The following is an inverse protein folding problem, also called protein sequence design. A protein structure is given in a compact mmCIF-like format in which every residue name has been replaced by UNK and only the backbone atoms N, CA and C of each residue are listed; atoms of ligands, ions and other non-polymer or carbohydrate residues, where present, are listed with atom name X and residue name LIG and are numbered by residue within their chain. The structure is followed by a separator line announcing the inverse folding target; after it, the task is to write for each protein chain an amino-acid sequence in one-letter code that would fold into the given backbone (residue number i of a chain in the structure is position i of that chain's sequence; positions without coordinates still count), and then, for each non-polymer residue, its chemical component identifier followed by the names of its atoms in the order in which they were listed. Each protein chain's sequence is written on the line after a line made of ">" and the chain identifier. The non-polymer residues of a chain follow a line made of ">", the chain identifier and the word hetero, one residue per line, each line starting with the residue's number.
data_IF_407679200843
#
_entry.id   IF_407679200843
#
_cell.length_a   1.000
_cell.length_b   1.000
_cell.length_c   1.000
_cell.angle_alpha   90.00
_cell.angle_beta   90.00
_cell.angle_gamma   90.00
#
_symmetry.space_group_name_H-M   'P 1'
#
loop_
_entity.id
_entity.type
_entity.pdbx_description
1 polymer ?
#
# COMPACT_ATOMS: atom_id res chain seq x y z
N UNK A 1 7.88 11.65 18.78
CA UNK A 1 6.74 11.08 19.87
C UNK A 1 5.99 10.75 18.61
N UNK A 2 5.85 8.97 18.71
CA UNK A 2 4.52 8.23 18.03
C UNK A 2 3.29 9.08 18.26
N UNK A 3 2.71 9.18 17.12
CA UNK A 3 1.27 9.99 16.99
C UNK A 3 0.24 8.39 17.05
N UNK A 4 -1.09 8.09 17.15
CA UNK A 4 -1.55 7.39 17.00
C UNK A 4 -2.50 7.47 16.20
N UNK A 5 -2.66 6.34 15.61
CA UNK A 5 -3.56 5.90 14.68
C UNK A 5 -4.90 6.09 14.63
N UNK A 6 -5.68 6.50 13.76
CA UNK A 6 -6.80 6.88 14.30
C UNK A 6 -8.04 6.62 13.06
N UNK A 7 -8.85 5.62 13.47
CA UNK A 7 -9.60 4.90 11.95
C UNK A 7 -11.63 5.47 12.83
N UNK A 8 -11.65 6.46 12.00
CA UNK A 8 -12.94 6.77 12.20
C UNK A 8 -14.20 5.86 12.03
N UNK A 9 -14.89 6.10 12.86
CA UNK A 9 -16.68 5.25 12.75
C UNK A 9 -16.73 5.12 10.85
N UNK A 10 -17.83 4.06 10.78
CA UNK A 10 -18.47 4.32 9.13
C UNK A 10 -19.54 5.45 8.77
N UNK A 11 -19.11 5.68 7.71
CA UNK A 11 -19.83 7.34 7.93
C UNK A 11 -21.62 6.85 7.08
N UNK A 12 -21.32 5.64 6.72
CA UNK A 12 -22.96 5.24 6.82
C UNK A 12 -23.58 4.81 7.66
N UNK A 13 -25.19 4.86 7.72
CA UNK A 13 -25.45 4.42 8.55
C UNK A 13 -27.00 3.54 8.13
N UNK A 14 -26.78 2.09 8.19
CA UNK A 14 -25.84 1.39 8.99
C UNK A 14 -24.54 1.06 8.73
N UNK A 15 -23.69 0.98 9.54
CA UNK A 15 -22.48 0.70 8.72
C UNK A 15 -22.30 -0.24 7.48
N UNK A 16 -21.51 0.00 6.77
CA UNK A 16 -21.00 -0.81 5.69
C UNK A 16 -20.26 -1.83 6.44
N UNK A 17 -20.88 -3.33 5.69
CA UNK A 17 -20.20 -4.77 6.34
C UNK A 17 -18.49 -4.86 5.61
N UNK A 18 -17.94 -3.71 5.29
CA UNK A 18 -16.85 -3.91 5.27
C UNK A 18 -15.51 -2.44 5.61
N UNK A 19 -16.52 -1.67 6.85
CA UNK A 19 -15.79 -0.87 7.68
C UNK A 19 -14.31 -1.42 8.21
N UNK A 20 -15.00 -2.10 9.00
CA UNK A 20 -14.52 -2.63 10.42
C UNK A 20 -15.34 -4.51 10.36
N UNK A 21 -14.11 -5.48 10.01
CA UNK A 21 -14.44 -6.42 10.33
C UNK A 21 -15.36 -7.07 12.17
N UNK A 22 -16.29 -7.71 12.21
CA UNK A 22 -16.35 -8.47 13.12
C UNK A 22 -15.09 -9.25 13.67
N UNK A 23 -14.65 -9.41 15.18
CA UNK A 23 -13.80 -9.94 15.69
C UNK A 23 -13.53 -11.35 15.68
N UNK A 24 -14.78 -12.11 14.38
CA UNK A 24 -14.18 -13.51 14.41
C UNK A 24 -14.50 -13.86 12.88
N UNK A 25 -14.60 -12.88 11.92
CA UNK A 25 -14.06 -12.99 10.40
C UNK A 25 -12.62 -13.10 10.05
N UNK A 26 -12.25 -14.31 9.54
CA UNK A 26 -11.13 -14.32 8.63
C UNK A 26 -11.06 -13.55 7.39
N UNK A 27 -9.67 -12.59 7.45
CA UNK A 27 -10.00 -11.30 6.69
C UNK A 27 -8.32 -11.56 6.63
N UNK A 28 -8.07 -10.79 5.04
CA UNK A 28 -6.91 -10.19 4.99
C UNK A 28 -6.70 -8.58 4.74
N UNK A 29 -5.88 -7.73 5.86
CA UNK A 29 -5.51 -6.67 5.77
C UNK A 29 -4.61 -5.65 4.84
N UNK A 30 -4.61 -4.83 4.40
CA UNK A 30 -3.94 -4.14 3.69
C UNK A 30 -4.03 -2.95 4.37
N UNK A 31 -3.15 -2.18 5.42
CA UNK A 31 -2.73 -0.44 5.43
C UNK A 31 -2.06 -0.06 4.77
N UNK A 32 -1.80 1.42 3.64
CA UNK A 32 -1.24 1.84 3.36
C UNK A 32 -0.97 3.01 2.84
N UNK A 33 0.04 4.10 2.75
CA UNK A 33 -0.29 5.34 2.72
C UNK A 33 1.27 6.00 2.28
N UNK A 34 1.21 7.35 2.65
CA UNK A 34 2.53 7.94 2.08
C UNK A 34 3.51 7.51 3.30
N UNK A 35 4.68 7.42 3.18
CA UNK A 35 5.46 7.18 3.86
C UNK A 35 5.81 8.06 5.43
N UNK A 36 5.74 9.85 4.89
CA UNK A 36 5.57 10.56 5.88
C UNK A 36 4.66 10.43 7.01
N UNK A 37 3.55 9.84 7.04
CA UNK A 37 2.69 9.88 7.48
C UNK A 37 2.75 8.62 8.56
N UNK A 38 3.50 7.64 8.09
CA UNK A 38 3.66 6.45 8.43
C UNK A 38 4.45 6.35 9.83
N UNK A 39 5.89 7.23 9.21
CA UNK A 39 6.99 7.50 9.93
C UNK A 39 6.58 8.22 11.11
N UNK A 40 5.56 8.78 11.43
CA UNK A 40 5.27 9.87 12.34
C UNK A 40 4.75 8.66 13.41
N UNK A 41 4.02 7.75 12.75
CA UNK A 41 3.05 6.54 13.32
C UNK A 41 4.28 5.63 14.00
N UNK A 42 5.57 5.48 13.54
CA UNK A 42 6.49 4.68 13.78
C UNK A 42 7.85 5.67 13.73
N UNK A 43 8.06 6.48 14.81
CA UNK A 43 9.38 7.45 14.59
C UNK A 43 10.20 7.20 14.78
N UNK A 44 10.53 5.79 15.92
CA UNK A 44 11.56 5.23 16.50
C UNK A 44 11.78 3.62 15.65
N UNK A 45 10.97 3.40 14.56
CA UNK A 45 11.34 2.14 13.52
C UNK A 45 12.38 2.35 12.54
N UNK A 46 13.41 1.57 12.50
CA UNK A 46 14.16 1.88 11.63
C UNK A 46 13.88 1.72 10.00
N UNK A 47 14.12 1.90 8.88
CA UNK A 47 13.70 2.01 7.78
C UNK A 47 14.94 1.51 6.72
N UNK A 48 14.77 0.05 6.32
CA UNK A 48 16.10 -0.25 5.37
C UNK A 48 15.43 0.45 3.84
N UNK A 49 16.08 1.63 3.62
CA UNK A 49 15.52 2.49 2.33
C UNK A 49 16.64 1.59 1.49
N UNK A 50 18.47 1.27 1.60
CA UNK A 50 19.43 1.29 1.39
C UNK A 50 18.94 -0.44 0.69
N UNK A 51 19.54 -0.14 -1.11
CA UNK A 51 18.70 -0.09 -2.01
C UNK A 51 19.12 -1.83 -2.62
N UNK A 52 19.84 -2.85 -1.73
CA UNK A 52 20.19 -3.97 -2.26
C UNK A 52 19.65 -4.68 -2.38
N UNK A 53 18.87 -4.61 -3.90
CA UNK A 53 17.98 -5.77 -4.44
C UNK A 53 18.39 -7.25 -4.45
N UNK A 54 19.57 -7.84 -3.81
CA UNK A 54 20.00 -8.98 -4.14
C UNK A 54 19.30 -9.59 -3.09
N UNK A 55 18.81 -8.96 -1.84
CA UNK A 55 18.47 -9.32 -0.41
C UNK A 55 17.35 -8.36 0.12
N UNK A 56 16.39 -7.60 -0.24
CA UNK A 56 15.81 -7.19 0.33
C UNK A 56 14.87 -8.11 1.48
N UNK A 57 15.39 -7.29 2.86
CA UNK A 57 14.94 -7.57 3.91
C UNK A 57 13.25 -7.80 3.96
N UNK A 58 13.28 -8.71 4.27
CA UNK A 58 11.64 -8.88 4.32
C UNK A 58 10.97 -9.53 5.72
N UNK A 59 10.38 -9.52 6.45
CA UNK A 59 9.22 -8.32 6.37
C UNK A 59 10.06 -7.16 6.90
N UNK A 60 10.12 -5.63 6.39
CA UNK A 60 10.85 -4.32 7.00
C UNK A 60 10.58 -4.86 8.40
N UNK A 61 11.33 -4.03 9.58
CA UNK A 61 10.86 -3.80 10.86
C UNK A 61 9.56 -2.59 11.03
N UNK A 62 9.34 -2.04 10.35
CA UNK A 62 8.22 -1.16 10.09
C UNK A 62 6.93 -1.56 9.54
N UNK A 63 7.13 -3.15 8.95
CA UNK A 63 5.96 -3.85 8.59
C UNK A 63 5.15 -4.34 9.72
N UNK A 64 5.77 -5.35 10.45
CA UNK A 64 5.73 -5.51 11.24
C UNK A 64 4.69 -4.79 12.97
N UNK A 65 5.71 -4.12 13.05
CA UNK A 65 5.26 -2.22 13.85
C UNK A 65 3.69 -1.82 13.04
N UNK A 66 4.11 -1.74 12.12
CA UNK A 66 2.26 -0.89 11.76
C UNK A 66 1.39 -1.94 11.94
N UNK A 67 1.29 -3.04 11.34
CA UNK A 67 0.41 -4.53 11.14
C UNK A 67 0.02 -4.25 12.80
N UNK A 68 0.92 -4.39 14.06
CA UNK A 68 0.42 -4.53 14.85
C UNK A 68 -0.01 -3.33 15.49
N UNK A 69 -0.14 -2.44 14.80
CA UNK A 69 -0.47 -1.42 15.34
C UNK A 69 -1.96 -0.63 14.82
N UNK A 70 -2.41 -0.90 13.89
CA UNK A 70 -3.23 -1.29 13.04
C UNK A 70 -4.39 -2.24 13.50
N UNK A 71 -4.04 -3.74 13.62
CA UNK A 71 -4.58 -4.54 14.57
C UNK A 71 -5.25 -4.18 15.70
N UNK A 72 -4.29 -3.69 16.88
CA UNK A 72 -4.72 -2.98 17.97
C UNK A 72 -5.87 -1.94 18.07
N UNK A 73 -5.90 -1.36 17.40
CA UNK A 73 -7.14 -0.10 15.76
C UNK A 73 -8.13 -0.79 15.87
N UNK A 74 -7.67 -1.67 14.95
CA UNK A 74 -9.32 -2.55 14.75
C UNK A 74 -10.19 -3.41 15.27
N UNK A 75 -9.39 -4.28 16.44
CA UNK A 75 -9.74 -5.07 17.25
C UNK A 75 -10.11 -4.49 18.78
N UNK A 76 -9.08 -3.76 19.14
CA UNK A 76 -9.24 -3.07 20.95
C UNK A 76 -8.80 -4.02 21.15
N UNK A 77 -7.42 -5.07 20.95
CA UNK A 77 -6.51 -5.96 21.77
C UNK A 77 -5.45 -6.58 21.21
N UNK A 78 -4.46 -7.09 21.96
CA UNK A 78 -3.32 -6.96 21.37
C UNK A 78 -2.93 -8.63 20.56
N UNK A 79 -2.13 -8.37 20.23
CA UNK A 79 -1.98 -9.60 19.40
C UNK A 79 -1.71 -10.95 20.12
N UNK A 80 -2.32 -12.11 20.02
CA UNK A 80 -1.69 -13.28 20.91
C UNK A 80 -1.81 -14.84 20.29
N UNK A 81 -0.46 -14.46 19.70
CA UNK A 81 -0.57 -15.53 18.56
C UNK A 81 -0.21 -17.23 19.05
N UNK A 82 0.02 -16.60 20.42
CA UNK A 82 0.67 -18.09 21.03
C UNK A 82 -0.99 -18.77 21.32
N UNK A 83 -2.41 -18.19 21.67
CA UNK A 83 -3.89 -18.69 21.75
C UNK A 83 -4.33 -18.92 20.42
N UNK A 84 -3.89 -18.07 20.00
CA UNK A 84 -5.05 -17.96 18.65
C UNK A 84 -4.26 -17.78 17.07
N UNK A 85 -4.19 -18.94 16.27
CA UNK A 85 -3.67 -19.09 15.29
C UNK A 85 -4.19 -18.57 14.40
N UNK A 86 -3.04 -17.82 13.88
CA UNK A 86 -3.35 -17.06 12.18
C UNK A 86 -3.79 -15.39 12.93
N UNK A 87 -3.83 -15.60 14.19
CA UNK A 87 -3.86 -13.78 14.99
C UNK A 87 -3.42 -12.68 13.77
N UNK A 88 -1.96 -12.69 14.08
CA UNK A 88 -1.39 -11.97 13.05
C UNK A 88 -0.68 -12.17 12.15
N UNK A 89 -0.66 -12.34 11.26
CA UNK A 89 0.09 -13.03 9.87
C UNK A 89 0.83 -12.40 8.88
N UNK A 90 1.88 -11.52 8.98
CA UNK A 90 2.35 -11.08 7.49
C UNK A 90 2.08 -11.47 6.45
N UNK A 91 1.92 -10.83 5.59
CA UNK A 91 1.98 -11.65 4.10
C UNK A 91 2.42 -10.89 3.26
N UNK A 92 2.74 -9.42 3.07
CA UNK A 92 3.07 -9.07 2.06
C UNK A 92 3.69 -7.64 2.06
N UNK A 93 4.45 -7.16 1.69
CA UNK A 93 4.94 -5.15 1.64
C UNK A 93 4.40 -4.55 0.65
N UNK A 94 4.31 -3.65 0.20
CA UNK A 94 4.08 -2.27 -0.59
C UNK A 94 5.01 -1.43 -0.70
N UNK A 95 6.22 -1.11 -1.45
CA UNK A 95 6.83 -0.15 -1.33
C UNK A 95 6.82 0.65 -2.40
N UNK A 96 5.95 1.87 -2.42
CA UNK A 96 6.19 2.92 -3.82
C UNK A 96 7.14 3.76 -3.84
N UNK A 97 8.14 3.04 -4.81
CA UNK A 97 9.36 3.51 -4.96
C UNK A 97 9.04 4.92 -6.08
N UNK A 98 9.59 6.17 -5.50
CA UNK A 98 9.75 7.09 -6.51
C UNK A 98 11.06 7.08 -7.54
N UNK A 99 10.95 7.05 -9.07
CA UNK A 99 11.85 6.63 -10.10
C UNK A 99 12.62 8.32 -10.15
N UNK A 100 12.19 9.45 -9.89
CA UNK A 100 12.48 10.43 -10.15
C UNK A 100 13.58 10.87 -9.51
N UNK A 101 13.88 10.24 -7.90
CA UNK A 101 14.60 11.16 -7.44
C UNK A 101 16.09 9.91 -7.32
N UNK A 102 16.51 10.11 -8.34
CA UNK A 102 18.35 9.25 -8.78
C UNK A 102 19.15 10.58 -8.12
N UNK A 103 20.29 10.50 -7.55
CA UNK A 103 20.32 8.86 -6.72
C UNK A 103 19.75 8.73 -5.51
N UNK A 104 18.80 9.18 -4.73
CA UNK A 104 18.55 9.46 -3.10
C UNK A 104 17.28 8.41 -3.42
N UNK A 105 16.89 7.29 -4.56
CA UNK A 105 15.84 6.06 -4.67
C UNK A 105 15.44 6.05 -2.97
N UNK A 106 14.39 7.01 -3.30
CA UNK A 106 13.53 7.04 -1.53
C UNK A 106 11.82 6.67 -1.62
N UNK A 107 10.77 5.67 -1.32
CA UNK A 107 9.99 5.10 -0.94
C UNK A 107 9.02 6.52 -0.79
N UNK A 108 8.03 6.91 -1.02
CA UNK A 108 7.40 8.06 -1.10
C UNK A 108 5.59 6.92 -0.59
N UNK A 109 5.61 5.80 -0.19
CA UNK A 109 4.61 5.51 -0.40
C UNK A 109 4.80 4.01 0.58
N UNK A 110 4.06 3.37 1.79
CA UNK A 110 4.20 2.40 2.05
C UNK A 110 2.92 1.53 2.19
N UNK A 111 3.51 0.34 2.52
CA UNK A 111 2.15 -0.94 3.18
C UNK A 111 2.18 -2.06 3.66
N UNK A 112 1.47 -2.61 4.49
CA UNK A 112 2.10 -4.08 5.01
C UNK A 112 0.28 -4.43 4.70
N UNK A 113 0.81 -6.02 4.38
CA UNK A 113 -0.54 -6.83 4.20
C UNK A 113 -0.40 -7.65 5.29
N UNK A 114 -1.59 -8.09 6.39
CA UNK A 114 -1.76 -9.07 7.05
C UNK A 114 -3.00 -10.12 6.97
N UNK A 115 -2.83 -10.88 7.31
CA UNK A 115 -3.80 -11.87 7.84
C UNK A 115 -4.54 -12.03 9.21
N UNK A 116 -5.81 -11.81 9.42
CA UNK A 116 -6.55 -11.86 10.45
C UNK A 116 -7.12 -13.59 10.60
N UNK A 117 -6.98 -14.25 11.66
CA UNK A 117 -7.90 -15.56 11.80
C UNK A 117 -7.42 -16.79 10.57
N UNK A 118 -6.89 -16.55 9.23
CA UNK A 118 -6.40 -17.38 8.22
C UNK A 118 -5.59 -17.65 8.28
N UNK A 119 -5.58 -19.51 8.18
CA UNK A 119 -4.00 -20.13 8.43
C UNK A 119 -3.08 -19.98 7.67
N UNK A 120 -1.84 -20.12 8.35
CA UNK A 120 -0.82 -19.97 6.94
C UNK A 120 -0.32 -20.69 5.78
N UNK A 121 -0.78 -21.88 5.75
CA UNK A 121 -1.41 -22.79 4.73
C UNK A 121 -2.91 -22.83 4.09
N UNK A 122 -3.41 -21.97 4.51
CA UNK A 122 -4.69 -21.79 4.12
C UNK A 122 -4.55 -21.82 2.37
N UNK A 123 -5.42 -23.04 1.64
CA UNK A 123 -4.99 -23.19 0.37
C UNK A 123 -6.03 -21.68 -0.76
N UNK A 124 -7.40 -21.54 0.19
CA UNK A 124 -7.79 -20.42 -0.54
C UNK A 124 -6.80 -19.34 -1.23
N UNK A 125 -6.74 -19.27 -2.23
CA UNK A 125 -5.50 -18.22 -2.99
C UNK A 125 -6.57 -16.72 -2.82
N UNK A 126 -7.88 -16.49 -2.37
CA UNK A 126 -8.31 -15.18 -2.36
C UNK A 126 -9.47 -14.81 -1.46
N UNK A 127 -8.91 -14.99 0.07
CA UNK A 127 -9.74 -14.43 1.14
C UNK A 127 -10.48 -13.05 0.94
N UNK A 128 -11.40 -12.76 1.69
CA UNK A 128 -11.67 -11.51 1.44
C UNK A 128 -10.97 -10.50 2.43
N UNK A 129 -10.69 -9.31 1.53
CA UNK A 129 -9.53 -8.20 2.05
C UNK A 129 -10.26 -7.03 2.49
N UNK A 130 -9.97 -6.02 3.35
CA UNK A 130 -10.61 -5.03 3.96
C UNK A 130 -9.04 -3.73 3.36
N UNK A 131 -8.95 -3.13 3.05
CA UNK A 131 -8.17 -2.03 2.72
C UNK A 131 -8.02 -0.67 3.20
N UNK A 132 -7.10 -0.61 3.93
CA UNK A 132 -7.47 1.05 4.62
C UNK A 132 -6.21 1.81 4.12
N UNK A 133 -6.82 3.24 4.25
CA UNK A 133 -5.66 4.05 3.67
C UNK A 133 -5.49 4.91 4.60
N UNK A 134 -3.96 5.28 4.88
CA UNK A 134 -3.12 6.44 5.45
C UNK A 134 -3.20 7.31 4.41
N UNK A 135 -4.03 8.63 5.12
CA UNK A 135 -4.45 9.89 4.44
C UNK A 135 -3.72 11.08 4.71
N UNK A 136 -2.38 11.58 4.39
CA UNK A 136 -1.60 12.62 4.67
C UNK A 136 -2.73 13.54 5.15
N UNK A 137 -2.48 14.66 5.25
CA UNK A 137 -3.40 16.15 6.00
C UNK A 137 -2.87 16.89 6.10
N UNK A 138 -1.36 16.80 6.59
CA UNK A 138 -0.91 17.86 7.11
C UNK A 138 -0.02 18.99 6.08
N UNK A 139 0.16 18.27 4.81
CA UNK A 139 1.37 18.85 3.92
C UNK A 139 0.17 19.90 2.93
N UNK A 140 -1.29 19.86 3.02
CA UNK A 140 -2.28 20.31 2.21
C UNK A 140 -3.33 21.00 2.95
N UNK A 141 -2.89 20.90 3.97
CA UNK A 141 -4.42 21.22 4.69
C UNK A 141 -5.58 20.36 5.39
N UNK A 142 -5.67 19.03 4.29
CA UNK A 142 -6.58 18.30 4.24
C UNK A 142 -7.22 18.62 3.12
N UNK A 143 -6.53 19.16 1.66
CA UNK A 143 -7.30 19.28 0.39
C UNK A 143 -7.60 18.19 -0.26
N UNK A 144 -6.49 17.18 -0.09
CA UNK A 144 -6.56 15.77 -0.72
C UNK A 144 -7.61 14.84 0.25
N UNK A 145 -7.61 14.82 1.29
CA UNK A 145 -8.70 13.93 2.31
C UNK A 145 -10.20 14.46 2.00
N UNK A 146 -10.64 15.88 1.72
CA UNK A 146 -11.51 16.28 1.47
C UNK A 146 -12.23 16.03 0.56
N UNK A 147 -11.30 16.06 -1.14
CA UNK A 147 -11.53 15.79 -2.20
C UNK A 147 -12.22 14.11 -2.24
N UNK A 148 -10.79 13.14 -1.63
CA UNK A 148 -11.53 11.87 -1.51
C UNK A 148 -12.48 11.15 -0.66
N UNK A 149 -12.70 11.59 0.35
CA UNK A 149 -13.20 11.38 1.57
C UNK A 149 -15.00 11.33 1.71
N UNK A 150 -15.86 10.97 1.90
CA UNK A 150 -16.72 11.27 2.46
C UNK A 150 -17.35 11.63 3.65
N UNK A 151 -16.94 12.20 4.34
CA UNK A 151 -16.50 13.30 5.21
C UNK A 151 -15.40 14.16 5.48
N UNK A 152 -15.91 15.42 6.35
CA UNK A 152 -14.93 16.51 5.75
C UNK A 152 -13.75 15.88 6.91
N UNK A 153 -12.37 16.44 6.66
CA UNK A 153 -11.25 16.42 7.75
C UNK A 153 -10.54 17.77 8.19
N UNK A 154 -10.77 17.90 9.44
CA UNK A 154 -10.26 19.14 10.18
C UNK A 154 -9.00 19.06 10.31
N UNK A 155 -7.98 19.61 9.47
CA UNK A 155 -6.68 19.94 9.45
C UNK A 155 -5.74 20.43 11.15
N UNK A 156 -6.93 20.90 11.67
CA UNK A 156 -6.15 21.45 13.21
C UNK A 156 -6.60 19.97 14.10
N UNK A 157 -7.75 18.98 13.80
CA UNK A 157 -8.08 17.73 14.58
C UNK A 157 -7.00 16.85 14.45
N UNK A 158 -5.95 16.61 13.11
CA UNK A 158 -4.78 15.66 13.34
C UNK A 158 -3.76 16.44 13.03
N UNK A 159 -3.34 17.48 12.90
CA UNK A 159 -1.92 17.60 12.90
C UNK A 159 -1.26 18.45 14.08
N UNK A 160 -0.57 17.03 14.12
CA UNK A 160 0.63 16.51 15.52
C UNK A 160 -0.20 16.24 16.46
N UNK A 161 -1.23 16.07 16.09
CA UNK A 161 -2.44 15.05 17.12
C UNK A 161 -2.44 13.59 16.78
N UNK A 162 -2.52 13.14 15.57
CA UNK A 162 -3.07 11.90 15.23
C UNK A 162 -3.23 11.28 13.59
N UNK A 163 -3.04 10.39 13.18
CA UNK A 163 -2.94 10.07 11.60
C UNK A 163 -4.37 9.42 11.45
N UNK A 164 -5.06 9.94 10.56
CA UNK A 164 -5.90 9.51 9.67
C UNK A 164 -5.69 8.42 9.12
N UNK A 165 -6.57 7.21 9.03
CA UNK A 165 -6.56 5.80 8.50
C UNK A 165 -8.36 5.29 8.18
N UNK A 166 -8.35 5.26 7.03
CA UNK A 166 -9.74 5.06 6.48
C UNK A 166 -9.64 4.29 5.79
N UNK A 167 -11.36 3.17 5.81
CA UNK A 167 -11.59 2.04 5.19
C UNK A 167 -12.19 2.13 3.95
N UNK A 168 -12.23 1.40 3.10
CA UNK A 168 -12.40 1.80 1.60
C UNK A 168 -14.22 2.50 1.43
N UNK A 169 -14.87 1.88 2.22
CA UNK A 169 -16.02 2.20 2.29
C UNK A 169 -16.48 3.62 2.75
N UNK A 170 -15.53 4.32 3.35
CA UNK A 170 -15.69 5.76 3.42
C UNK A 170 -14.66 6.82 2.20
N UNK A 171 -14.65 6.13 1.65
CA UNK A 171 -13.95 7.07 0.31
C UNK A 171 -14.77 7.05 -0.70
N UNK A 172 -14.56 8.04 -1.22
CA UNK A 172 -15.20 8.46 -3.20
C UNK A 172 -14.70 7.29 -3.72
N UNK A 173 -13.56 6.48 -4.06
CA UNK A 173 -12.68 5.84 -4.23
C UNK A 173 -13.49 4.62 -4.44
N UNK A 174 -14.32 3.30 -5.48
CA UNK A 174 -14.61 2.46 -5.40
C UNK A 174 -13.52 1.51 -5.35
N UNK A 175 -12.96 0.85 -4.03
CA UNK A 175 -12.47 -0.09 -4.43
C UNK A 175 -12.44 -1.50 -5.07
N UNK A 176 -12.90 -1.62 -6.39
CA UNK A 176 -13.48 -2.56 -6.93
C UNK A 176 -12.61 -3.92 -7.31
N UNK A 177 -10.71 -3.23 -7.50
CA UNK A 177 -9.96 -3.82 -7.51
C UNK A 177 -8.82 -4.44 -6.32
N UNK A 178 -9.40 -3.73 -5.01
CA UNK A 178 -8.62 -4.17 -3.75
C UNK A 178 -8.14 -5.20 -3.75
N UNK A 179 -9.17 -6.44 -3.73
CA UNK A 179 -9.45 -7.60 -3.43
C UNK A 179 -8.82 -8.28 -4.10
N UNK A 180 -8.79 -8.33 -5.41
CA UNK A 180 -7.80 -9.14 -6.45
C UNK A 180 -6.66 -8.41 -6.29
N UNK A 181 -5.87 -6.93 -6.21
CA UNK A 181 -4.84 -6.54 -6.49
C UNK A 181 -3.63 -7.30 -4.78
N UNK A 182 -4.26 -7.19 -3.30
CA UNK A 182 -4.03 -7.48 -2.51
C UNK A 182 -3.85 -8.99 -2.59
N UNK A 183 -4.67 -9.84 -2.82
CA UNK A 183 -4.82 -11.43 -2.73
C UNK A 183 -3.21 -11.91 -4.18
N UNK A 184 -3.17 -10.83 -5.19
CA UNK A 184 -2.00 -11.13 -5.98
C UNK A 184 -0.89 -10.87 -5.54
N UNK A 185 -0.85 -9.72 -5.06
CA UNK A 185 0.43 -9.29 -4.39
C UNK A 185 0.90 -10.43 -3.61
N UNK A 186 0.46 -10.97 -2.52
CA UNK A 186 0.31 -11.82 -1.30
C UNK A 186 1.33 -13.32 -2.30
N UNK A 187 0.05 -13.66 -3.77
CA UNK A 187 0.54 -14.54 -4.46
C UNK A 187 1.59 -14.46 -4.73
N UNK A 188 2.14 -13.51 -5.58
CA UNK A 188 3.34 -13.01 -5.99
C UNK A 188 4.75 -13.06 -5.06
N UNK A 189 4.33 -12.86 -3.78
CA UNK A 189 5.25 -12.77 -2.83
C UNK A 189 5.79 -14.50 -2.52
N UNK A 190 4.46 -14.80 -2.22
CA UNK A 190 4.86 -16.57 -1.62
C UNK A 190 5.53 -17.18 -2.31
N UNK A 191 5.07 -16.94 -3.98
CA UNK A 191 5.54 -17.98 -4.96
C UNK A 191 6.74 -17.40 -5.55
N UNK A 192 7.52 -15.91 -5.48
CA UNK A 192 8.89 -15.47 -5.78
C UNK A 192 8.81 -14.94 -7.06
N UNK A 193 7.08 -14.98 -7.61
CA UNK A 193 7.23 -14.39 -8.86
C UNK A 193 7.69 -13.07 -9.00
N UNK A 194 8.41 -12.59 -10.57
CA UNK A 194 8.74 -11.35 -11.05
C UNK A 194 7.75 -10.91 -11.15
N UNK A 195 6.46 -11.29 -11.81
CA UNK A 195 5.20 -10.41 -11.94
C UNK A 195 4.25 -10.71 -11.37
N UNK A 196 3.35 -9.73 -10.67
CA UNK A 196 1.73 -9.64 -10.47
C UNK A 196 1.04 -10.11 -11.91
N UNK A 197 0.11 -10.92 -11.47
CA UNK A 197 -0.57 -11.68 -12.18
C UNK A 197 -1.73 -10.40 -12.53
N UNK A 198 -1.99 -10.41 -13.99
CA UNK A 198 -3.45 -9.82 -14.32
C UNK A 198 -4.90 -10.17 -13.75
N UNK A 199 -5.79 -9.36 -13.58
CA UNK A 199 -6.92 -9.50 -12.71
C UNK A 199 -7.54 -10.74 -13.58
N UNK A 200 -7.19 -11.15 -15.13
CA UNK A 200 -8.05 -12.01 -15.60
C UNK A 200 -7.24 -13.29 -15.32
N UNK A 201 -5.38 -13.85 -15.10
CA UNK A 201 -4.86 -14.87 -14.88
C UNK A 201 -5.53 -15.06 -13.43
N UNK A 202 -5.62 -14.00 -12.82
CA UNK A 202 -5.99 -14.43 -11.25
C UNK A 202 -6.94 -14.55 -10.92
N UNK A 203 -8.27 -14.26 -11.51
CA UNK A 203 -9.32 -14.84 -11.76
C UNK A 203 -9.08 -16.54 -12.17
N UNK A 204 -8.68 -16.84 -13.08
CA UNK A 204 -8.18 -18.01 -13.95
C UNK A 204 -7.46 -19.05 -12.62
N UNK A 205 -6.60 -18.42 -11.92
CA UNK A 205 -6.37 -19.31 -10.71
C UNK A 205 -7.25 -19.45 -9.64
N UNK A 206 -7.89 -18.48 -9.18
CA UNK A 206 -9.10 -18.95 -8.58
C UNK A 206 -10.21 -19.88 -8.61
N UNK A 207 -10.90 -19.67 -10.06
CA UNK A 207 -11.83 -20.87 -10.52
C UNK A 207 -11.40 -21.71 -11.25
N UNK A 208 -10.11 -22.18 -11.51
CA UNK A 208 -9.59 -23.18 -12.05
C UNK A 208 -8.38 -23.96 -10.97
N UNK A 209 -8.74 -24.83 -10.56
CA UNK A 209 -8.34 -25.68 -9.54
C UNK A 209 -6.84 -26.37 -10.58
N UNK A 210 -5.81 -26.37 -10.40
CA UNK A 210 -4.11 -27.26 -10.56
C UNK A 210 -4.46 -27.29 -12.35
N UNK A 211 -3.72 -26.75 -12.85
CA UNK A 211 -2.41 -27.04 -13.93
C UNK A 211 -1.19 -26.26 -13.50
N UNK A 212 -0.16 -26.66 -13.05
CA UNK A 212 0.85 -26.22 -13.11
C UNK A 212 1.53 -25.48 -14.47
N UNK A 213 1.29 -24.41 -14.82
CA UNK A 213 1.52 -24.15 -15.97
C UNK A 213 3.25 -23.72 -15.74
N UNK A 214 4.45 -24.20 -16.24
CA UNK A 214 5.85 -23.93 -16.52
C UNK A 214 6.26 -23.09 -17.05
N UNK A 215 6.86 -21.83 -15.70
CA UNK A 215 7.52 -20.51 -15.70
C UNK A 215 8.31 -20.81 -17.40
N UNK A 216 7.70 -20.26 -18.54
CA UNK A 216 8.18 -19.28 -19.39
C UNK A 216 8.50 -17.88 -18.55
N UNK A 217 10.68 -18.04 -18.48
CA UNK A 217 10.94 -17.11 -17.84
C UNK A 217 10.47 -15.74 -18.57
N UNK A 218 9.68 -14.93 -17.48
CA UNK A 218 9.27 -13.61 -18.60
C UNK A 218 10.50 -12.31 -17.80
N UNK A 219 10.99 -11.95 -18.86
CA UNK A 219 12.09 -11.16 -18.12
C UNK A 219 10.99 -9.67 -17.84
N UNK A 220 10.94 -9.62 -16.38
CA UNK A 220 9.86 -8.87 -15.72
C UNK A 220 10.22 -8.45 -14.82
N UNK A 221 11.52 -7.31 -14.53
CA UNK A 221 11.83 -6.50 -13.30
C UNK A 221 11.08 -6.55 -11.84
N UNK A 222 11.81 -6.76 -10.69
CA UNK A 222 11.53 -7.10 -9.47
C UNK A 222 10.44 -5.82 -9.06
N UNK A 223 9.46 -5.47 -8.78
CA UNK A 223 8.89 -4.26 -8.28
C UNK A 223 8.86 -3.27 -8.71
N UNK A 224 8.67 -3.32 -10.39
CA UNK A 224 8.46 -1.88 -11.19
C UNK A 224 7.10 -2.06 -10.63
N UNK A 225 7.25 -0.62 -9.80
CA UNK A 225 5.96 0.21 -9.59
C UNK A 225 5.12 0.66 -10.49
N UNK A 226 3.32 0.06 -10.32
CA UNK A 226 2.42 0.85 -10.68
C UNK A 226 2.67 2.44 -9.75
N UNK A 227 3.40 3.16 -11.20
CA UNK A 227 3.00 4.78 -10.96
C UNK A 227 1.46 4.63 -11.16
N UNK A 228 0.47 4.64 -10.36
CA UNK A 228 -0.63 5.26 -10.25
C UNK A 228 -0.45 6.68 -11.01
N UNK A 229 -1.31 6.38 -12.47
CA UNK A 229 -0.65 7.78 -13.29
C UNK A 229 -0.78 9.38 -12.54
N UNK A 230 -0.72 9.98 -11.43
CA UNK A 230 -0.70 10.90 -11.13
C UNK A 230 -0.43 12.14 -11.92
N UNK A 231 -1.59 11.85 -13.50
CA UNK A 231 -1.70 13.16 -14.09
C UNK A 231 -1.71 14.15 -13.38
N UNK A 232 -1.57 15.23 -12.90
CA UNK A 232 -2.06 16.43 -12.06
C UNK A 232 -2.64 16.64 -13.51
N UNK A 233 -3.97 17.01 -13.35
CA UNK A 233 -4.76 17.66 -14.02
C UNK A 233 -4.29 19.36 -13.53
N UNK A 234 -3.70 19.27 -14.59
CA UNK A 234 -3.44 21.32 -14.75
C UNK A 234 -5.08 21.41 -15.18
N UNK A 235 -5.48 22.48 -14.28
CA UNK A 235 -7.12 23.66 -14.48
C UNK A 235 -6.67 24.07 -15.77
N UNK A 236 -7.78 24.09 -16.81
CA UNK A 236 -8.23 24.69 -17.90
C UNK A 236 -8.17 26.13 -17.67
N UNK A 237 -7.80 26.71 -16.54
CA UNK A 237 -7.81 28.21 -16.34
C UNK A 237 -6.62 28.84 -16.69
N UNK A 238 -6.13 29.16 -17.19
CA UNK A 238 -4.70 30.31 -17.65
C UNK A 238 -4.36 31.23 -16.00
N UNK A 239 -4.02 30.62 -15.22
CA UNK A 239 -3.49 31.94 -14.51
C UNK A 239 -1.91 31.54 -13.83
N UNK A 240 -0.76 31.90 -14.43
CA UNK A 240 0.52 31.99 -14.28
C UNK A 240 0.77 32.33 -13.19
N UNK A 241 1.85 32.03 -11.58
CA UNK A 241 2.37 32.85 -11.22
C UNK A 241 3.73 31.96 -10.56
N UNK A 242 4.73 32.22 -10.44
CA UNK A 242 6.31 32.27 -10.73
C UNK A 242 7.03 31.86 -9.94
N UNK A 243 8.02 31.06 -10.53
CA UNK A 243 9.80 31.34 -9.89
C UNK A 243 10.01 30.60 -8.29
N UNK A 244 10.74 29.52 -8.34
CA UNK A 244 11.82 29.36 -8.64
C UNK A 244 12.56 28.19 -8.28
N UNK A 245 13.70 27.24 -9.18
CA UNK A 245 14.61 27.45 -10.06
C UNK A 245 15.20 26.45 -11.19
N UNK A 246 15.48 27.13 -12.36
CA UNK A 246 15.71 26.46 -13.76
C UNK A 246 16.90 26.04 -13.44
N UNK A 247 18.04 24.28 -13.24
CA UNK A 247 18.92 24.82 -14.71
C UNK A 247 19.37 23.61 -15.04
N UNK A 248 19.25 22.78 -16.24
CA UNK A 248 19.97 21.63 -17.01
C UNK A 248 19.57 20.69 -17.50
N UNK A 249 19.15 21.20 -18.63
CA UNK A 249 19.09 20.42 -20.11
C UNK A 249 20.24 20.31 -20.33
N UNK A 250 21.42 18.88 -20.82
CA UNK A 250 22.03 18.96 -21.77
C UNK A 250 23.00 17.23 -21.60
N UNK A 251 22.48 16.90 -22.74
CA UNK A 251 23.30 15.83 -23.58
C UNK A 251 23.26 14.00 -22.61
N UNK A 252 22.01 13.38 -23.26
CA UNK A 252 23.05 12.00 -24.10
C UNK A 252 21.62 11.77 -25.33
N UNK A 253 22.22 12.44 -26.50
CA UNK A 253 22.33 11.35 -27.93
C UNK A 253 23.09 10.97 -28.57
N UNK A 254 23.51 9.82 -28.10
CA UNK A 254 24.31 9.20 -29.19
C UNK A 254 24.96 7.94 -28.49
N UNK A 255 24.71 7.04 -29.04
CA UNK A 255 25.14 5.29 -29.15
C UNK A 255 23.99 4.48 -29.21
N UNK A 256 23.87 4.00 -30.71
CA UNK A 256 23.83 2.45 -31.27
C UNK A 256 23.77 3.37 -32.36
N UNK A 257 24.49 2.61 -33.66
CA UNK A 257 24.09 1.58 -34.81
C UNK A 257 25.65 0.95 -34.97
N UNK A 258 25.75 -0.51 -34.53
CA UNK A 258 25.98 -1.61 -35.34
C UNK A 258 27.61 -1.49 -36.47
N UNK A 259 28.50 -2.11 -35.90
CA UNK A 259 29.24 -2.42 -36.72
C UNK A 259 28.79 -3.82 -37.55
N UNK A 260 28.33 -3.93 -39.27
CA UNK A 260 28.47 -4.78 -39.76
C UNK A 260 29.31 -4.91 -41.07
N UNK A 261 30.17 -5.73 -41.26
CA UNK A 261 30.85 -5.68 -42.41
C UNK A 261 32.22 -5.38 -43.12
#
# INVERSE_FOLDING_TARGET
>A
MALPLYIPPCIHTPADKHHLPPPDQPLRIQIEGPLSAIQRLLPDTPWHLDWDFANPTFPQPAGPALAKLAYQQIYGRDVSTDIIPGDLVIRDEYLGWMREKDPDRVIDYYGITFDYLIPKDNPDPNPEVLQINIIEIEDDGGEYANRWLLFQADAEEYRGKKVLAVPRCCQKRKGTQDRWRVNACVHQRRGGYEGLLGAEEFRDLVNGGGEEREGKGREGICCRGWVVARRIMGNNDGRIYPKSVEVYLSRVVGLFLTLRI
#
